data_IF_899694665006
#
_entry.id   IF_899694665006
#
_cell.length_a   1.000
_cell.length_b   1.000
_cell.length_c   1.000
_cell.angle_alpha   90.00
_cell.angle_beta   90.00
_cell.angle_gamma   90.00
#
_symmetry.space_group_name_H-M   'P 1'
#
loop_
_entity.id
_entity.type
_entity.pdbx_description
1 polymer ?
#
# COMPACT_ATOMS: atom_id res chain seq x y z
N UNK A 1 -10.74 11.77 -5.26
CA UNK A 1 -10.70 10.07 -5.62
C UNK A 1 -12.26 9.28 -4.86
N UNK A 2 -13.03 9.17 -5.58
CA UNK A 2 -14.39 8.10 -4.54
C UNK A 2 -14.06 6.61 -4.17
N UNK A 3 -14.12 6.29 -3.20
CA UNK A 3 -13.73 4.41 -2.55
C UNK A 3 -15.07 4.05 -2.96
N UNK A 4 -15.02 3.10 -4.33
CA UNK A 4 -16.60 2.95 -4.75
C UNK A 4 -15.81 1.14 -4.73
N UNK A 5 -17.22 0.22 -4.21
CA UNK A 5 -16.74 -1.60 -4.08
C UNK A 5 -16.26 -1.61 -3.11
N UNK A 6 -15.92 -2.72 -2.55
CA UNK A 6 -15.16 -3.09 -1.92
C UNK A 6 -13.96 -3.61 -2.24
N UNK A 7 -12.95 -2.78 -1.47
CA UNK A 7 -11.51 -3.04 -1.63
C UNK A 7 -10.81 -4.25 -2.04
N UNK A 8 -10.00 -4.69 -2.85
CA UNK A 8 -9.52 -5.65 -2.97
C UNK A 8 -7.96 -5.99 -3.63
N UNK A 9 -7.45 -6.86 -2.23
CA UNK A 9 -5.89 -6.98 -2.89
C UNK A 9 -5.66 -7.73 -3.75
N UNK A 10 -4.71 -7.31 -4.72
CA UNK A 10 -4.32 -8.44 -6.06
C UNK A 10 -2.85 -8.67 -5.94
N UNK A 11 -2.25 -9.68 -5.28
CA UNK A 11 -0.77 -10.58 -5.35
C UNK A 11 -0.36 -9.70 -6.88
N UNK A 12 1.00 -9.30 -6.86
CA UNK A 12 1.62 -9.25 -7.59
C UNK A 12 2.56 -10.57 -8.48
N UNK A 13 2.13 -10.65 -9.93
CA UNK A 13 3.11 -11.86 -10.24
C UNK A 13 4.72 -11.28 -9.80
N UNK A 14 5.26 -12.30 -9.74
CA UNK A 14 6.87 -12.18 -9.49
C UNK A 14 7.43 -11.82 -11.32
N UNK A 15 7.00 -10.45 -11.44
CA UNK A 15 7.80 -9.98 -12.57
C UNK A 15 9.13 -10.39 -12.57
N UNK A 16 9.80 -11.25 -13.39
CA UNK A 16 11.09 -11.38 -14.49
C UNK A 16 12.14 -9.27 -13.94
N UNK A 17 12.83 -9.75 -13.30
CA UNK A 17 13.82 -8.12 -13.56
C UNK A 17 14.25 -7.78 -14.87
N UNK A 18 13.76 -6.80 -14.99
CA UNK A 18 14.41 -5.37 -16.07
C UNK A 18 14.49 -4.28 -15.41
N UNK A 19 15.54 -3.25 -15.12
CA UNK A 19 16.33 -2.84 -15.47
C UNK A 19 16.61 -2.08 -17.11
N UNK A 20 17.18 -0.42 -16.25
CA UNK A 20 17.29 0.95 -17.19
C UNK A 20 16.50 1.69 -16.53
N UNK A 21 17.81 2.36 -17.06
CA UNK A 21 18.03 3.88 -15.89
C UNK A 21 17.24 4.74 -16.77
N UNK A 22 16.61 5.67 -16.79
CA UNK A 22 17.18 7.29 -17.18
C UNK A 22 16.25 8.57 -16.52
N UNK A 23 17.74 9.54 -16.05
CA UNK A 23 17.09 10.69 -15.68
C UNK A 23 16.48 12.12 -16.56
N UNK A 24 15.50 12.36 -16.18
CA UNK A 24 15.24 14.27 -17.05
C UNK A 24 14.83 14.69 -15.99
N UNK A 25 15.66 16.18 -16.07
CA UNK A 25 15.05 17.76 -14.93
C UNK A 25 14.07 18.13 -16.15
N UNK A 26 13.51 19.13 -15.29
CA UNK A 26 13.06 19.87 -15.60
C UNK A 26 11.87 20.52 -15.27
N UNK A 27 11.57 21.78 -14.39
CA UNK A 27 10.42 22.18 -13.75
C UNK A 27 9.18 22.58 -14.25
N UNK A 28 8.31 22.83 -14.28
CA UNK A 28 7.10 23.93 -14.37
C UNK A 28 5.44 23.36 -13.74
N UNK A 29 4.98 24.04 -12.99
CA UNK A 29 3.57 24.09 -12.48
C UNK A 29 2.47 23.87 -13.47
N UNK A 30 1.78 22.89 -13.12
CA UNK A 30 0.43 22.63 -12.99
C UNK A 30 -0.11 20.96 -12.50
N UNK A 31 -0.63 20.82 -11.80
CA UNK A 31 -1.14 19.70 -11.20
C UNK A 31 -2.31 19.21 -12.31
N UNK A 32 -2.47 19.16 -12.89
CA UNK A 32 -3.78 18.34 -14.36
C UNK A 32 -3.34 16.66 -13.36
N UNK A 33 -4.48 17.07 -13.16
CA UNK A 33 -5.38 15.31 -13.08
C UNK A 33 -4.36 13.71 -13.55
N UNK A 34 -4.11 13.46 -12.36
CA UNK A 34 -3.16 11.79 -12.46
C UNK A 34 -3.71 11.57 -13.56
N UNK A 35 -3.11 11.14 -14.72
CA UNK A 35 -3.06 10.31 -15.88
C UNK A 35 -3.90 8.41 -15.48
N UNK A 36 -4.76 8.58 -16.08
CA UNK A 36 -5.81 7.09 -16.06
C UNK A 36 -4.51 5.66 -16.06
N UNK A 37 -4.57 5.23 -15.40
CA UNK A 37 -3.88 3.76 -14.93
C UNK A 37 -2.76 4.12 -13.96
N UNK A 38 -2.59 5.64 -13.59
CA UNK A 38 -1.00 5.44 -12.81
C UNK A 38 -1.27 5.52 -11.67
N UNK A 39 -0.62 4.28 -10.77
CA UNK A 39 -0.46 3.85 -9.80
C UNK A 39 -0.27 5.16 -8.74
N UNK A 40 -1.27 5.01 -7.60
CA UNK A 40 -1.82 6.86 -6.50
C UNK A 40 -0.62 6.64 -6.10
N UNK A 41 0.53 5.72 -5.73
CA UNK A 41 1.73 6.06 -5.39
C UNK A 41 2.88 5.08 -5.35
N UNK A 42 3.77 5.15 -6.01
CA UNK A 42 4.85 4.02 -6.25
C UNK A 42 5.74 4.00 -4.99
N UNK A 43 5.81 3.25 -3.79
CA UNK A 43 6.67 3.51 -2.50
C UNK A 43 8.03 3.26 -3.57
N UNK A 44 8.70 4.35 -3.81
CA UNK A 44 10.33 4.47 -4.03
C UNK A 44 11.03 4.35 -2.89
N UNK A 45 10.50 5.40 -1.59
CA UNK A 45 10.69 5.48 -0.43
C UNK A 45 10.63 3.85 0.29
N UNK A 46 10.21 3.15 0.18
CA UNK A 46 9.57 1.49 0.90
C UNK A 46 10.77 0.89 0.74
N UNK A 47 11.24 -0.01 1.77
CA UNK A 47 12.31 -0.77 2.00
C UNK A 47 11.81 -1.56 0.83
N UNK A 48 12.98 -2.17 -0.20
CA UNK A 48 12.20 -3.81 -0.82
C UNK A 48 11.50 -4.47 -0.71
N UNK A 49 11.03 -5.60 -1.52
CA UNK A 49 10.80 -6.28 -1.00
C UNK A 49 11.02 -7.55 -0.34
N UNK A 50 11.15 -7.64 0.84
CA UNK A 50 11.92 -9.06 1.71
C UNK A 50 11.88 -9.99 0.76
N UNK A 51 12.75 -10.67 0.25
CA UNK A 51 12.91 -12.38 -0.54
C UNK A 51 12.11 -12.82 0.64
N UNK A 52 10.70 -13.52 -0.46
CA UNK A 52 9.68 -14.28 0.68
C UNK A 52 8.26 -13.96 0.97
N UNK A 53 8.50 -12.66 0.90
CA UNK A 53 7.67 -11.93 1.14
C UNK A 53 6.25 -11.56 -0.30
N UNK A 54 4.87 -11.79 0.18
CA UNK A 54 3.90 -11.51 -0.68
C UNK A 54 3.91 -10.38 -0.68
N UNK A 55 3.70 -9.46 -2.37
CA UNK A 55 3.52 -8.14 -2.30
C UNK A 55 2.48 -7.79 -3.26
N UNK A 56 0.97 -7.08 -3.42
CA UNK A 56 0.56 -6.75 -4.43
C UNK A 56 -0.14 -5.42 -4.11
N UNK A 57 -1.45 -5.59 -5.23
CA UNK A 57 -2.08 -3.69 -5.29
C UNK A 57 -3.36 -3.75 -4.38
N UNK A 58 -3.72 -3.16 -3.84
CA UNK A 58 -5.28 -2.78 -2.85
C UNK A 58 -5.70 -1.61 -3.90
N UNK A 59 -6.79 -2.70 -4.46
CA UNK A 59 -7.84 -1.53 -5.33
C UNK A 59 -8.81 -1.22 -3.81
N UNK A 60 -8.85 0.26 -4.67
CA UNK A 60 -10.16 1.59 -3.82
C UNK A 60 -11.27 1.54 -4.66
N UNK A 61 -10.59 1.97 -5.96
CA UNK A 61 -12.11 1.37 -7.33
C UNK A 61 -11.29 0.60 -8.35
N UNK A 62 -12.06 0.59 -9.02
CA UNK A 62 -11.75 -0.14 -10.72
C UNK A 62 -10.01 0.40 -11.01
N UNK A 63 -10.28 1.91 -10.68
CA UNK A 63 -9.43 2.39 -11.73
C UNK A 63 -7.80 2.94 -11.03
N UNK A 64 -7.95 2.86 -9.42
CA UNK A 64 -6.97 3.62 -8.55
C UNK A 64 -6.96 2.30 -7.52
N UNK A 65 -5.47 2.69 -7.29
CA UNK A 65 -5.20 1.38 -6.25
C UNK A 65 -3.86 2.12 -5.38
N UNK A 66 -3.50 1.35 -4.52
CA UNK A 66 -2.24 1.29 -3.99
C UNK A 66 -1.21 0.18 -4.17
N UNK A 67 0.02 0.33 -4.46
CA UNK A 67 0.94 -0.30 -5.22
C UNK A 67 1.85 -0.61 -4.21
N UNK A 68 2.42 -1.61 -4.01
CA UNK A 68 3.41 -2.57 -3.31
C UNK A 68 3.05 -2.99 -1.89
N UNK A 69 1.85 -3.20 -2.08
CA UNK A 69 1.72 -3.37 -0.40
C UNK A 69 1.70 -5.00 0.30
N UNK A 70 2.43 -5.12 1.44
CA UNK A 70 2.40 -5.84 1.44
C UNK A 70 1.38 -6.99 2.08
N UNK A 71 1.12 -8.48 1.58
CA UNK A 71 0.17 -9.13 1.47
C UNK A 71 -0.34 -9.22 3.33
N UNK A 72 0.56 -9.40 3.99
CA UNK A 72 0.50 -9.67 5.62
C UNK A 72 0.00 -8.31 6.05
N UNK A 73 0.40 -7.08 5.72
CA UNK A 73 -0.23 -6.12 6.17
C UNK A 73 -1.67 -5.88 6.24
N UNK A 74 -2.13 -6.40 4.64
CA UNK A 74 -3.32 -6.68 4.05
C UNK A 74 -4.21 -7.47 4.71
N UNK A 75 -3.84 -8.67 5.11
CA UNK A 75 -4.19 -9.90 6.36
C UNK A 75 -4.12 -9.52 7.84
N UNK A 76 -3.37 -9.03 8.20
CA UNK A 76 -3.27 -8.80 9.52
C UNK A 76 -4.32 -8.44 10.67
N UNK A 77 -4.62 -8.89 11.34
CA UNK A 77 -5.63 -9.10 12.73
C UNK A 77 -4.96 -8.05 13.61
N UNK A 78 -6.03 -7.38 14.28
CA UNK A 78 -6.20 -7.01 15.91
C UNK A 78 -7.35 -7.54 15.97
N UNK A 79 -7.12 -8.50 16.85
CA UNK A 79 -8.42 -8.88 17.87
C UNK A 79 -9.02 -9.49 16.74
N UNK A 80 -10.34 -9.13 15.82
CA UNK A 80 -11.00 -10.13 15.23
C UNK A 80 -11.56 -9.13 13.96
N UNK A 81 -10.78 -8.17 13.98
CA UNK A 81 -10.54 -7.35 12.58
C UNK A 81 -9.25 -7.23 11.72
N UNK A 82 -9.20 -6.48 10.48
CA UNK A 82 -8.29 -6.27 9.62
C UNK A 82 -7.63 -4.70 9.56
N UNK A 83 -7.49 -4.14 10.20
CA UNK A 83 -7.34 -2.84 10.43
C UNK A 83 -7.04 -2.21 9.08
N UNK A 84 -6.24 -2.45 7.67
CA UNK A 84 -6.07 -2.15 6.40
C UNK A 84 -7.50 -1.83 5.71
N UNK A 85 -7.99 -3.62 5.69
CA UNK A 85 -9.33 -3.38 5.10
C UNK A 85 -10.35 -2.47 5.61
N UNK A 86 -10.63 -2.32 6.85
CA UNK A 86 -11.51 -1.86 7.84
C UNK A 86 -11.80 -0.63 7.51
N UNK A 87 -10.83 0.33 7.40
CA UNK A 87 -10.26 1.88 7.30
C UNK A 87 -10.53 1.72 6.19
N UNK A 88 -10.81 1.47 4.78
CA UNK A 88 -11.27 1.71 3.73
C UNK A 88 -12.47 1.46 3.42
N UNK A 89 -12.64 0.07 4.17
CA UNK A 89 -14.38 -0.04 3.95
C UNK A 89 -15.41 1.66 4.81
N UNK A 90 -14.73 1.40 5.92
CA UNK A 90 -15.38 2.33 6.05
C UNK A 90 -15.27 3.79 6.04
N UNK A 91 -14.68 4.23 4.49
CA UNK A 91 -14.72 5.63 3.46
C UNK A 91 -15.54 5.12 2.20
N UNK A 92 -16.14 4.16 2.30
CA UNK A 92 -16.42 3.78 0.69
C UNK A 92 -17.60 4.65 0.81
N UNK A 93 -18.02 4.79 -0.78
CA UNK A 93 -19.24 6.15 -1.01
C UNK A 93 -18.39 7.46 -0.76
N UNK A 94 -16.96 7.89 -0.37
CA UNK A 94 -16.51 9.07 -0.12
C UNK A 94 -15.26 9.36 -0.65
N UNK A 95 -15.39 10.53 -0.98
CA UNK A 95 -13.99 11.18 -2.00
C UNK A 95 -13.30 10.84 -0.72
N UNK A 96 -11.81 10.36 -0.65
CA UNK A 96 -10.73 10.47 -0.24
C UNK A 96 -9.81 11.82 -0.61
N UNK A 97 -9.17 12.46 0.28
CA UNK A 97 -8.26 13.52 0.09
C UNK A 97 -7.19 12.81 0.03
N UNK A 98 -6.07 14.19 -0.04
CA UNK A 98 -4.36 13.61 0.13
C UNK A 98 -4.37 13.32 1.30
N UNK A 99 -4.83 13.60 2.50
CA UNK A 99 -4.59 13.42 3.85
C UNK A 99 -4.81 11.87 4.05
N UNK A 100 -6.03 11.92 3.76
CA UNK A 100 -6.94 10.42 3.69
C UNK A 100 -5.90 8.75 3.19
N UNK A 101 -5.18 9.51 2.20
CA UNK A 101 -4.24 8.69 1.36
C UNK A 101 -2.86 8.48 2.18
N UNK A 102 -1.80 9.76 2.35
CA UNK A 102 -1.21 9.75 3.48
C UNK A 102 -1.41 8.91 4.32
N UNK A 103 -3.07 9.12 5.43
CA UNK A 103 -2.81 8.09 6.64
C UNK A 103 -3.24 6.88 6.30
N UNK A 104 -3.61 6.14 5.22
CA UNK A 104 -3.41 4.69 4.96
C UNK A 104 -2.39 4.12 4.70
N UNK A 105 -1.20 5.21 3.98
CA UNK A 105 -0.18 4.51 4.10
C UNK A 105 0.77 4.26 5.42
N UNK A 106 0.55 5.19 6.13
CA UNK A 106 0.84 5.06 7.76
C UNK A 106 -0.28 4.29 8.04
N UNK A 107 -1.04 3.62 7.89
CA UNK A 107 -1.47 2.45 8.61
C UNK A 107 -1.06 1.13 8.02
N UNK A 108 -0.48 0.97 6.65
CA UNK A 108 0.35 -0.09 5.99
C UNK A 108 1.54 -0.06 6.81
N UNK A 109 2.59 1.03 6.99
CA UNK A 109 3.65 1.13 7.27
C UNK A 109 3.51 0.77 9.54
N UNK A 110 2.66 1.39 9.65
CA UNK A 110 2.67 0.84 10.92
C UNK A 110 2.17 -0.41 10.96
N UNK A 111 1.49 -1.50 10.44
CA UNK A 111 1.42 -2.81 10.27
C UNK A 111 2.52 -3.75 10.28
N UNK A 112 3.16 -3.09 9.18
CA UNK A 112 4.65 -4.03 8.72
C UNK A 112 5.26 -3.72 9.90
N UNK A 113 5.73 -2.92 10.63
CA UNK A 113 6.77 -2.49 11.68
C UNK A 113 6.48 -3.38 13.12
N UNK A 114 5.23 -3.30 13.24
CA UNK A 114 4.39 -4.16 14.24
C UNK A 114 4.75 -5.17 13.97
N UNK A 115 4.61 -6.40 13.04
CA UNK A 115 4.92 -7.38 12.59
C UNK A 115 6.53 -7.58 13.14
N UNK A 116 7.52 -6.45 11.81
CA UNK A 116 9.06 -6.75 12.06
C UNK A 116 9.17 -7.19 14.00
N UNK A 117 8.84 -5.64 14.54
CA UNK A 117 8.97 -5.87 16.29
C UNK A 117 8.28 -7.04 16.77
N UNK A 118 7.25 -7.58 16.45
CA UNK A 118 6.63 -8.76 17.07
C UNK A 118 7.70 -9.94 17.27
N UNK A 119 8.08 -10.36 16.06
CA UNK A 119 9.23 -11.14 15.54
C UNK A 119 10.38 -11.17 16.38
N UNK A 120 11.02 -10.11 16.95
CA UNK A 120 12.04 -9.05 17.37
C UNK A 120 12.37 -9.95 18.66
N UNK A 121 10.62 -9.98 19.15
CA UNK A 121 10.61 -9.89 20.67
C UNK A 121 11.02 -11.31 21.33
N UNK A 122 11.80 -12.08 22.12
CA UNK A 122 12.57 -12.78 22.67
C UNK A 122 11.97 -12.83 24.25
N UNK A 123 11.49 -13.89 24.67
CA UNK A 123 10.65 -14.05 25.36
C UNK A 123 12.05 -15.52 26.17
N UNK A 124 12.81 -15.39 26.45
CA UNK A 124 13.98 -16.76 27.33
C UNK A 124 12.86 -16.83 28.62
N UNK A 125 12.52 -18.40 28.27
CA UNK A 125 12.00 -19.32 29.62
C UNK A 125 12.93 -19.60 30.61
N UNK A 126 14.22 -18.96 31.19
CA UNK A 126 15.03 -19.74 31.90
C UNK A 126 14.64 -20.06 32.96
#
# INVERSE_FOLDING_TARGET
MVASGFPKFEQSSPGRGGGGREAADGGGSALGAAPEGSPLHHPADGPPPRAGEDWGRVHINPDQYFDAVPKLTWDFYIGGYQPAQKWLKDRRGRVLSYDDLGHYQKIIKILSETDRIMNEIKLPLD
#
